data_IF_004766086211
#
_entry.id   IF_004766086211
#
_cell.length_a   1.000
_cell.length_b   1.000
_cell.length_c   1.000
_cell.angle_alpha   90.00
_cell.angle_beta   90.00
_cell.angle_gamma   90.00
#
_symmetry.space_group_name_H-M   'P 1'
#
loop_
_entity.id
_entity.type
_entity.pdbx_description
1 polymer ?
#
# COMPACT_ATOMS: atom_id res chain seq x y z
N UNK A 1 -2.68 26.95 -5.23
CA UNK A 1 -1.55 27.08 -6.31
C UNK A 1 -0.57 26.32 -5.95
N UNK A 2 -1.13 25.34 -6.73
CA UNK A 2 0.12 23.77 -6.37
C UNK A 2 1.54 24.83 -7.61
N UNK A 3 2.59 24.52 -6.40
CA UNK A 3 3.98 24.84 -6.87
C UNK A 3 4.66 23.84 -7.73
N UNK A 4 4.24 23.86 -8.69
CA UNK A 4 5.77 23.13 -9.73
C UNK A 4 7.16 22.67 -8.77
N UNK A 5 7.61 22.33 -8.31
CA UNK A 5 8.83 22.00 -7.99
C UNK A 5 9.63 22.37 -8.89
N UNK A 6 10.47 24.06 -8.22
CA UNK A 6 11.79 24.31 -8.77
C UNK A 6 12.58 23.46 -9.90
N UNK A 7 13.28 23.70 -11.23
CA UNK A 7 13.84 22.58 -11.98
C UNK A 7 15.44 23.12 -11.52
N UNK A 8 16.13 22.26 -10.79
CA UNK A 8 17.37 22.40 -10.65
C UNK A 8 17.60 23.12 -8.93
N UNK A 9 17.79 22.05 -7.96
CA UNK A 9 19.06 21.74 -6.76
C UNK A 9 18.75 20.14 -5.97
N UNK A 10 18.35 19.00 -7.03
CA UNK A 10 17.90 17.79 -6.27
C UNK A 10 19.46 17.44 -6.50
N UNK A 11 20.57 17.63 -5.39
CA UNK A 11 21.28 16.81 -4.97
C UNK A 11 20.85 15.14 -4.76
N UNK A 12 20.90 14.28 -5.72
CA UNK A 12 20.95 12.81 -6.24
C UNK A 12 20.87 12.32 -4.70
N UNK A 13 19.94 11.68 -3.77
CA UNK A 13 20.82 11.37 -2.77
C UNK A 13 21.36 9.80 -3.22
N UNK A 14 22.76 10.00 -2.86
CA UNK A 14 23.48 8.38 -2.98
C UNK A 14 23.09 7.18 -2.89
N UNK A 15 22.05 7.19 -1.95
CA UNK A 15 21.25 5.81 -1.75
C UNK A 15 19.52 6.49 -2.49
N UNK A 16 19.09 5.90 -3.63
CA UNK A 16 17.42 5.69 -3.82
C UNK A 16 17.19 4.78 -3.09
N UNK A 17 16.15 4.92 -2.09
CA UNK A 17 15.58 3.95 -1.33
C UNK A 17 14.33 3.36 -2.43
N UNK A 18 14.35 2.15 -2.83
CA UNK A 18 13.63 0.88 -3.82
C UNK A 18 13.16 -0.34 -3.10
N UNK A 19 11.56 -0.41 -3.29
CA UNK A 19 11.04 -1.41 -2.43
C UNK A 19 11.22 -2.34 -3.60
N UNK A 20 11.12 -3.97 -3.49
CA UNK A 20 11.10 -4.93 -4.74
C UNK A 20 9.41 -5.54 -4.08
N UNK A 21 8.66 -5.23 -3.30
CA UNK A 21 7.60 -5.78 -2.96
C UNK A 21 6.77 -5.71 -3.95
N UNK A 22 5.58 -6.56 -4.88
CA UNK A 22 4.77 -6.38 -5.83
C UNK A 22 3.76 -5.64 -5.11
N UNK A 23 3.22 -5.36 -3.90
CA UNK A 23 2.09 -4.85 -3.69
C UNK A 23 2.26 -3.73 -2.96
N UNK A 24 1.55 -2.81 -3.48
CA UNK A 24 1.56 -1.11 -3.21
C UNK A 24 -0.04 -0.87 -3.04
N UNK A 25 -0.44 0.59 -2.40
CA UNK A 25 -2.15 1.00 -2.41
C UNK A 25 -1.22 2.50 -2.33
N UNK A 26 -2.57 3.36 -3.51
CA UNK A 26 -2.68 4.59 -3.24
C UNK A 26 -2.49 5.00 -1.91
N UNK A 27 -2.19 5.83 -1.27
CA UNK A 27 -2.71 6.48 0.14
C UNK A 27 -2.87 8.02 -0.47
N UNK A 28 -3.68 8.67 0.30
CA UNK A 28 -3.94 9.97 0.49
C UNK A 28 -3.36 10.52 2.04
N UNK A 29 -2.74 11.76 1.56
CA UNK A 29 -2.12 12.51 2.58
C UNK A 29 -1.53 13.80 2.25
N UNK A 30 -2.27 14.81 2.89
CA UNK A 30 -0.92 15.96 3.08
C UNK A 30 -0.14 16.57 3.34
N UNK A 31 0.09 15.47 4.30
CA UNK A 31 1.53 15.11 5.50
C UNK A 31 2.62 14.73 4.93
N UNK A 32 2.05 13.66 3.94
CA UNK A 32 3.31 12.34 3.69
C UNK A 32 4.23 12.72 2.52
N UNK A 33 5.56 12.88 2.29
CA UNK A 33 6.39 13.24 1.34
C UNK A 33 7.13 11.99 0.66
N UNK A 34 6.85 11.52 -0.26
CA UNK A 34 8.19 11.15 -1.17
C UNK A 34 9.64 10.73 -0.50
N UNK A 35 9.84 9.17 -0.36
CA UNK A 35 11.20 9.00 -0.27
C UNK A 35 12.34 9.28 -0.85
N UNK A 36 11.75 9.76 -2.50
CA UNK A 36 12.77 9.92 -3.22
C UNK A 36 13.14 11.57 -3.41
N UNK A 37 11.81 12.16 -3.97
CA UNK A 37 12.11 13.65 -3.77
C UNK A 37 11.44 14.56 -2.67
N UNK A 38 11.22 14.19 -1.67
CA UNK A 38 11.21 14.40 -0.11
C UNK A 38 9.42 15.78 -0.24
N UNK A 39 8.98 15.96 -1.81
CA UNK A 39 8.24 16.53 -2.06
C UNK A 39 6.48 15.67 -1.64
N UNK A 40 5.33 16.77 -1.28
CA UNK A 40 4.16 15.89 -0.94
C UNK A 40 3.90 14.99 -2.54
N UNK A 41 2.70 14.46 -2.44
CA UNK A 41 2.58 14.05 -3.87
C UNK A 41 1.61 14.97 -4.96
N UNK A 42 1.63 14.18 -6.10
CA UNK A 42 1.30 15.21 -6.74
C UNK A 42 -0.82 15.23 -6.25
N UNK A 43 -1.56 16.13 -6.33
CA UNK A 43 -2.64 16.23 -5.59
C UNK A 43 -2.96 15.07 -4.08
N UNK A 44 -1.73 15.27 -3.35
CA UNK A 44 -2.01 14.69 -1.92
C UNK A 44 -1.74 12.77 -2.31
N UNK A 45 -1.42 12.62 -3.83
CA UNK A 45 -1.20 11.36 -3.45
C UNK A 45 0.21 10.60 -3.66
N UNK A 46 0.65 9.67 -2.70
CA UNK A 46 1.50 8.60 -2.37
C UNK A 46 1.20 6.87 -3.25
N UNK A 47 2.38 6.41 -3.44
CA UNK A 47 2.36 4.97 -3.44
C UNK A 47 3.09 4.86 -2.28
N UNK A 48 2.19 3.95 -1.17
CA UNK A 48 2.98 3.46 -0.31
C UNK A 48 2.94 1.68 -0.34
N UNK A 49 3.73 0.91 0.18
CA UNK A 49 4.09 -0.66 -0.03
C UNK A 49 3.41 -1.17 0.94
N UNK A 50 2.59 -1.62 0.55
CA UNK A 50 1.28 -2.59 1.79
C UNK A 50 1.42 -3.64 1.77
N UNK A 51 2.57 -4.66 1.18
CA UNK A 51 2.58 -5.87 1.03
C UNK A 51 2.89 -6.62 2.41
N UNK A 52 3.26 -6.45 3.88
CA UNK A 52 3.50 -6.61 4.43
C UNK A 52 2.36 -6.40 5.35
N UNK A 53 1.31 -5.05 5.15
CA UNK A 53 0.21 -4.94 5.90
C UNK A 53 -1.11 -6.06 5.57
N UNK A 54 -0.91 -6.36 4.33
CA UNK A 54 -1.88 -7.25 3.57
C UNK A 54 -1.67 -8.23 4.83
N UNK A 55 -0.70 -9.09 4.41
CA UNK A 55 -0.39 -10.31 5.51
C UNK A 55 -0.36 -10.21 7.41
N UNK A 56 -0.46 -8.59 7.59
CA UNK A 56 -0.24 -8.43 8.88
C UNK A 56 -2.35 -8.57 9.13
N UNK A 57 -3.61 -7.47 8.22
CA UNK A 57 -4.67 -7.74 8.36
C UNK A 57 -5.23 -8.94 8.14
N UNK A 58 -4.71 -9.60 7.18
CA UNK A 58 -4.96 -11.52 6.95
C UNK A 58 -5.29 -12.03 8.16
N UNK A 59 -3.52 -12.35 9.05
CA UNK A 59 -3.67 -12.93 9.84
C UNK A 59 -4.51 -12.57 10.77
N UNK A 60 -4.80 -11.25 11.20
CA UNK A 60 -5.94 -10.67 12.19
C UNK A 60 -7.39 -10.83 12.03
N UNK A 61 -7.67 -10.90 10.98
CA UNK A 61 -8.72 -11.59 9.73
C UNK A 61 -9.10 -13.15 10.59
N UNK A 62 -7.99 -13.70 10.05
CA UNK A 62 -7.89 -15.25 10.23
C UNK A 62 -8.28 -15.85 11.86
N UNK A 63 -7.67 -14.68 12.72
CA UNK A 63 -8.25 -14.56 14.36
C UNK A 63 -9.35 -14.27 14.73
N UNK A 64 -10.07 -13.91 13.47
CA UNK A 64 -11.61 -13.17 14.25
C UNK A 64 -11.03 -11.96 14.62
N UNK A 65 -9.63 -11.36 14.55
CA UNK A 65 -10.21 -9.70 14.89
C UNK A 65 -10.88 -8.99 13.43
N UNK A 66 -10.95 -7.64 13.83
CA UNK A 66 -11.41 -7.12 12.93
C UNK A 66 -10.58 -5.79 12.70
N UNK A 67 -10.19 -5.54 11.55
CA UNK A 67 -9.31 -4.38 11.34
C UNK A 67 -10.41 -3.66 10.12
N UNK A 68 -10.91 -2.05 10.62
CA UNK A 68 -11.32 -1.33 9.87
C UNK A 68 -10.70 0.35 10.24
N UNK A 69 -10.58 0.88 9.27
CA UNK A 69 -10.05 2.47 9.65
C UNK A 69 -11.31 3.10 9.25
N UNK A 70 -12.60 3.12 8.71
CA UNK A 70 -13.67 3.67 8.43
C UNK A 70 -14.59 3.18 8.74
N UNK A 71 -16.17 3.49 8.35
CA UNK A 71 -17.85 2.97 8.41
C UNK A 71 -17.46 2.38 7.13
N UNK A 72 -17.13 2.68 5.62
CA UNK A 72 -17.57 1.68 4.96
C UNK A 72 -16.40 0.42 5.16
N UNK A 73 -15.29 0.76 5.16
CA UNK A 73 -14.73 -0.89 5.70
C UNK A 73 -15.19 -1.45 6.85
N UNK A 74 -16.27 -0.90 7.85
CA UNK A 74 -16.83 -1.73 8.80
C UNK A 74 -17.61 -2.81 7.96
N UNK A 75 -18.69 -2.31 6.88
CA UNK A 75 -19.33 -3.40 6.36
C UNK A 75 -18.33 -3.98 5.20
N UNK A 76 -17.17 -3.77 4.83
CA UNK A 76 -16.86 -4.04 3.41
C UNK A 76 -15.84 -5.48 4.32
N UNK A 77 -14.63 -5.15 5.20
CA UNK A 77 -13.79 -6.12 5.93
C UNK A 77 -14.75 -7.84 6.67
N UNK A 78 -16.33 -7.68 6.68
CA UNK A 78 -16.73 -9.11 6.89
C UNK A 78 -16.49 -9.79 5.52
N UNK A 79 -17.26 -9.02 4.63
CA UNK A 79 -17.17 -9.62 2.93
C UNK A 79 -15.60 -10.13 2.76
N UNK A 80 -14.46 -9.63 3.50
CA UNK A 80 -13.25 -10.41 3.19
C UNK A 80 -13.16 -11.50 3.47
N UNK A 81 -12.25 -12.64 3.30
CA UNK A 81 -11.74 -13.90 3.02
C UNK A 81 -10.37 -13.98 3.29
N UNK A 82 -9.90 -15.00 4.03
CA UNK A 82 -8.60 -14.97 3.31
C UNK A 82 -8.19 -15.73 2.23
N UNK A 83 -7.42 -14.55 0.95
CA UNK A 83 -7.48 -15.10 -0.19
C UNK A 83 -6.73 -16.07 -0.90
N UNK A 84 -7.26 -16.35 -1.79
CA UNK A 84 -6.60 -17.92 -2.46
C UNK A 84 -4.84 -17.37 -2.58
N UNK A 85 -4.23 -18.44 -2.51
CA UNK A 85 -2.42 -18.28 -2.65
C UNK A 85 -1.92 -17.50 -1.57
N UNK A 86 -2.63 -16.53 -0.86
CA UNK A 86 -1.83 -15.98 0.37
C UNK A 86 -0.92 -16.50 1.40
N UNK A 87 0.05 -16.26 2.23
CA UNK A 87 0.50 -17.07 2.74
C UNK A 87 -0.41 -17.51 3.90
N UNK A 88 -1.70 -16.94 4.50
CA UNK A 88 -2.36 -17.47 5.30
C UNK A 88 -3.05 -18.49 4.67
N UNK A 89 -3.69 -18.58 3.43
CA UNK A 89 -4.30 -19.69 2.57
C UNK A 89 -3.26 -21.06 2.58
N UNK A 90 -2.00 -20.79 2.51
CA UNK A 90 -0.78 -21.73 2.21
C UNK A 90 -0.52 -22.40 3.69
N UNK A 91 -0.81 -22.20 4.71
CA UNK A 91 -1.20 -22.74 5.42
C UNK A 91 -1.67 -24.43 5.76
N UNK A 92 -2.56 -24.37 5.05
CA UNK A 92 -3.08 -25.52 4.50
C UNK A 92 -2.40 -26.52 3.23
N UNK A 93 -1.76 -27.55 3.64
CA UNK A 93 -0.94 -27.99 2.57
C UNK A 93 -1.80 -28.43 1.07
N UNK A 94 -3.27 -28.69 1.68
CA UNK A 94 -4.17 -28.71 0.44
C UNK A 94 -4.65 -27.53 -0.29
N UNK A 95 -4.25 -26.66 0.14
CA UNK A 95 -4.97 -25.26 -0.31
C UNK A 95 -4.65 -25.21 -1.92
N UNK A 96 -3.22 -25.69 -2.11
CA UNK A 96 -3.02 -26.07 -3.50
C UNK A 96 -4.31 -26.20 -4.96
N UNK A 97 -5.05 -27.20 -4.24
CA UNK A 97 -6.68 -27.75 -4.80
C UNK A 97 -7.92 -26.79 -4.78
N UNK A 98 -7.95 -26.09 -3.59
CA UNK A 98 -8.70 -24.95 -3.67
C UNK A 98 -8.59 -23.81 -4.48
N UNK A 99 -6.93 -23.38 -5.08
CA UNK A 99 -6.30 -22.03 -5.40
C UNK A 99 -6.72 -22.27 -7.12
N UNK A 100 -6.40 -23.68 -7.50
CA UNK A 100 -6.60 -24.08 -9.26
C UNK A 100 -8.18 -24.46 -9.27
N UNK A 101 -8.61 -24.10 -10.56
CA UNK A 101 -9.81 -24.53 -11.08
C UNK A 101 -9.59 -25.89 -11.80
N UNK A 102 -10.73 -26.90 -12.31
CA UNK A 102 -10.96 -28.40 -12.45
C UNK A 102 -10.05 -28.45 -13.97
N UNK A 103 -10.23 -27.79 -14.70
CA UNK A 103 -10.05 -27.47 -16.27
C UNK A 103 -7.98 -26.98 -15.84
N UNK A 104 -7.72 -26.40 -15.26
CA UNK A 104 -6.46 -26.73 -14.81
C UNK A 104 -5.44 -27.49 -13.98
N UNK A 105 -6.32 -28.17 -13.19
CA UNK A 105 -6.17 -29.22 -12.84
C UNK A 105 -5.72 -30.89 -13.20
N UNK A 106 -6.74 -30.39 -14.70
CA UNK A 106 -6.96 -31.78 -15.67
C UNK A 106 -5.45 -31.55 -16.27
N UNK A 107 -4.77 -30.20 -16.37
CA UNK A 107 -3.44 -30.45 -17.16
C UNK A 107 -2.64 -30.81 -16.59
N UNK A 108 -2.72 -30.92 -15.08
CA UNK A 108 -1.26 -31.69 -14.15
C UNK A 108 -1.31 -33.10 -14.31
N UNK A 109 0.13 -34.29 -14.44
CA UNK A 109 -0.10 -35.39 -14.13
C UNK A 109 -0.28 -36.02 -12.57
N UNK A 110 -1.23 -37.17 -11.97
CA UNK A 110 -0.58 -37.37 -10.78
C UNK A 110 0.41 -37.12 -9.66
N UNK A 111 1.99 -37.49 -10.63
CA UNK A 111 2.64 -37.03 -10.37
C UNK A 111 3.43 -35.83 -9.93
N UNK A 112 2.52 -34.94 -10.88
CA UNK A 112 3.21 -33.30 -10.71
C UNK A 112 2.28 -32.86 -9.56
N UNK A 113 1.15 -33.17 -9.16
CA UNK A 113 0.34 -32.70 -8.22
C UNK A 113 0.90 -33.08 -6.49
N UNK A 114 1.33 -34.29 -6.94
CA UNK A 114 1.99 -34.95 -5.82
C UNK A 114 3.58 -34.24 -5.47
N UNK A 115 3.97 -34.08 -6.43
CA UNK A 115 5.30 -33.26 -6.07
C UNK A 115 4.86 -32.29 -5.86
N UNK A 116 3.99 -31.31 -6.25
CA UNK A 116 3.56 -30.22 -5.36
C UNK A 116 3.30 -30.03 -4.09
N UNK A 117 2.48 -30.57 -3.27
CA UNK A 117 2.21 -31.34 -2.59
C UNK A 117 3.05 -31.38 -1.49
N UNK A 118 3.83 -32.16 -2.16
CA UNK A 118 5.48 -32.54 -0.90
C UNK A 118 6.27 -31.11 -0.76
N UNK A 119 6.36 -30.50 -2.11
CA UNK A 119 6.94 -29.22 -2.31
C UNK A 119 6.27 -28.45 -0.82
N UNK A 120 5.48 -27.90 -0.72
CA UNK A 120 4.44 -27.13 0.25
C UNK A 120 4.77 -27.96 1.66
N UNK A 121 4.53 -29.34 1.73
CA UNK A 121 4.77 -30.14 2.89
C UNK A 121 6.23 -29.77 3.43
N UNK A 122 7.02 -29.75 2.63
CA UNK A 122 8.43 -29.62 2.90
C UNK A 122 8.84 -28.20 3.54
N UNK A 123 8.38 -26.96 2.63
CA UNK A 123 8.62 -25.68 3.13
C UNK A 123 7.90 -25.34 4.61
N UNK A 124 6.96 -26.44 5.08
CA UNK A 124 6.04 -26.11 6.26
C UNK A 124 7.38 -27.22 7.51
N UNK A 125 7.66 -28.13 7.31
CA UNK A 125 8.53 -28.38 7.95
C UNK A 125 9.62 -27.78 8.07
N UNK A 126 10.27 -26.77 7.16
CA UNK A 126 11.39 -26.03 7.31
C UNK A 126 11.12 -24.87 7.78
N UNK A 127 9.98 -24.33 8.02
CA UNK A 127 9.63 -23.48 8.76
C UNK A 127 9.21 -23.54 10.45
N UNK A 128 8.98 -25.00 10.15
CA UNK A 128 9.10 -25.64 11.76
C UNK A 128 10.55 -25.59 12.48
N UNK A 129 11.05 -26.19 11.85
CA UNK A 129 12.56 -26.03 11.63
C UNK A 129 13.15 -25.07 12.75
N UNK A 130 13.10 -24.21 11.72
CA UNK A 130 13.69 -22.54 11.29
C UNK A 130 12.70 -22.10 12.80
N UNK A 131 11.79 -22.05 13.67
CA UNK A 131 10.85 -21.78 14.90
C UNK A 131 12.07 -22.50 15.87
N UNK A 132 12.23 -23.42 15.58
CA UNK A 132 12.73 -23.96 16.89
C UNK A 132 13.94 -23.37 17.23
N UNK A 133 14.86 -23.28 16.28
CA UNK A 133 16.27 -22.95 16.00
C UNK A 133 15.97 -21.32 16.22
N UNK A 134 15.13 -20.76 16.07
CA UNK A 134 15.37 -19.22 16.44
C UNK A 134 14.92 -19.27 17.74
N UNK A 135 13.90 -19.73 18.47
CA UNK A 135 13.47 -19.67 20.22
C UNK A 135 14.59 -20.69 20.72
N UNK A 136 15.23 -21.01 20.35
CA UNK A 136 16.31 -21.62 21.03
C UNK A 136 17.52 -20.50 21.06
N UNK A 137 18.16 -20.13 20.12
CA UNK A 137 18.94 -18.86 19.83
C UNK A 137 18.22 -17.21 20.86
N UNK A 138 16.97 -16.89 20.66
CA UNK A 138 16.80 -16.25 21.67
C UNK A 138 16.57 -16.10 22.99
N UNK A 139 16.19 -17.85 23.52
CA UNK A 139 16.41 -18.09 24.84
C UNK A 139 17.62 -17.75 25.36
N UNK A 140 18.80 -18.52 24.96
CA UNK A 140 20.13 -18.05 24.69
C UNK A 140 20.73 -17.22 24.40
N UNK A 141 19.81 -15.95 24.02
CA UNK A 141 20.54 -14.67 23.90
C UNK A 141 19.91 -13.92 25.35
N UNK A 142 18.92 -14.15 25.77
CA UNK A 142 18.12 -13.42 27.16
C UNK A 142 19.13 -13.98 28.11
N UNK A 143 19.50 -15.28 28.05
CA UNK A 143 20.31 -15.95 29.64
C UNK A 143 21.55 -15.36 29.05
N UNK A 144 21.84 -14.62 28.42
CA UNK A 144 23.00 -13.92 28.25
C UNK A 144 23.03 -12.86 28.48
N UNK A 145 22.12 -11.89 28.86
CA UNK A 145 22.09 -10.60 29.24
C UNK A 145 22.32 -10.37 30.68
N UNK A 146 22.95 -9.52 31.66
CA UNK A 146 22.93 -9.76 32.82
C UNK A 146 22.25 -8.99 33.65
N UNK A 147 21.56 -7.78 33.11
CA UNK A 147 20.67 -6.85 33.75
C UNK A 147 19.50 -6.35 32.84
N UNK A 148 18.18 -6.31 32.92
CA UNK A 148 17.02 -5.85 32.60
C UNK A 148 16.19 -7.09 31.78
N UNK A 149 14.82 -7.11 32.72
CA UNK A 149 13.84 -7.74 32.08
C UNK A 149 13.03 -6.74 31.14
N UNK A 150 13.06 -5.91 30.80
CA UNK A 150 12.58 -4.73 30.16
C UNK A 150 12.54 -4.40 28.94
N UNK A 151 13.48 -5.30 27.76
CA UNK A 151 13.64 -5.24 26.77
C UNK A 151 13.36 -5.99 25.94
N UNK A 152 12.34 -7.07 26.02
CA UNK A 152 12.24 -8.33 24.94
C UNK A 152 10.90 -8.40 24.92
N UNK A 153 10.00 -7.33 24.74
CA UNK A 153 8.42 -7.65 24.04
C UNK A 153 9.04 -8.27 22.47
N UNK A 154 9.59 -9.18 22.59
CA UNK A 154 9.65 -10.24 21.11
C UNK A 154 8.57 -11.02 21.86
N UNK A 155 7.60 -11.25 20.93
CA UNK A 155 7.09 -12.24 21.15
C UNK A 155 7.22 -13.95 20.50
N UNK A 156 8.17 -14.48 21.30
CA UNK A 156 9.09 -15.45 21.13
C UNK A 156 8.20 -16.66 20.77
N UNK A 157 7.10 -17.01 19.67
CA UNK A 157 6.80 -18.34 19.48
C UNK A 157 5.56 -18.17 19.35
N UNK A 158 4.43 -16.94 19.06
CA UNK A 158 3.03 -16.83 18.74
C UNK A 158 3.04 -16.22 17.39
N UNK A 159 4.28 -15.53 17.16
CA UNK A 159 4.13 -14.31 15.41
C UNK A 159 4.65 -15.81 14.43
N UNK A 160 3.65 -15.77 13.05
CA UNK A 160 3.92 -16.57 12.01
C UNK A 160 5.26 -16.21 11.36
N UNK A 161 6.10 -17.05 10.74
CA UNK A 161 7.18 -16.48 10.08
C UNK A 161 7.67 -15.47 9.07
N UNK A 162 6.07 -15.11 7.73
CA UNK A 162 5.85 -14.74 7.42
C UNK A 162 5.51 -13.01 7.92
N UNK A 163 4.81 -13.28 8.59
CA UNK A 163 4.74 -12.08 9.19
C UNK A 163 5.80 -11.36 9.76
N UNK A 164 5.75 -9.83 9.25
CA UNK A 164 6.49 -8.91 10.33
C UNK A 164 6.08 -8.25 11.40
N UNK A 165 6.83 -7.58 12.40
CA UNK A 165 6.09 -7.01 13.47
C UNK A 165 5.69 -5.66 12.71
N UNK A 166 5.10 -4.98 13.18
CA UNK A 166 4.67 -3.46 12.63
C UNK A 166 5.91 -2.29 12.57
N UNK A 167 6.60 -2.73 13.32
CA UNK A 167 8.26 -2.01 13.42
C UNK A 167 9.06 -2.38 12.76
N UNK A 168 9.28 -3.83 11.86
CA UNK A 168 9.71 -4.25 10.52
C UNK A 168 9.08 -4.22 9.33
N UNK A 169 7.88 -3.35 9.36
CA UNK A 169 7.01 -3.49 7.87
C UNK A 169 7.57 -2.21 6.97
N UNK A 170 7.73 -2.41 5.64
CA UNK A 170 8.58 -1.70 4.51
C UNK A 170 7.41 -0.17 4.66
N UNK A 171 8.13 0.32 5.08
CA UNK A 171 7.73 1.69 4.79
C UNK A 171 7.78 2.73 4.19
N UNK A 172 8.44 2.09 2.74
CA UNK A 172 8.61 2.71 1.66
C UNK A 172 7.51 3.57 1.01
N UNK A 173 7.53 5.04 0.53
CA UNK A 173 6.45 5.55 -0.62
C UNK A 173 7.24 6.39 -1.23
N UNK A 174 6.69 6.33 -2.24
CA UNK A 174 7.07 7.45 -3.50
C UNK A 174 6.05 7.99 -4.22
N UNK A 175 6.24 9.15 -4.80
CA UNK A 175 5.21 9.76 -5.89
C UNK A 175 5.14 9.23 -6.93
N UNK A 176 4.12 9.32 -7.50
CA UNK A 176 3.77 9.15 -9.44
C UNK A 176 4.80 9.74 -10.06
N UNK A 177 5.24 11.15 -9.68
CA UNK A 177 6.67 11.50 -10.80
C UNK A 177 7.65 10.82 -10.69
N UNK A 178 8.33 10.41 -9.56
CA UNK A 178 9.42 9.78 -8.75
C UNK A 178 9.77 8.21 -9.38
N UNK A 179 7.94 7.79 -9.62
CA UNK A 179 8.34 6.33 -9.94
C UNK A 179 7.24 6.05 -10.15
N UNK A 180 6.45 6.15 -11.86
CA UNK A 180 5.33 5.99 -12.13
C UNK A 180 5.12 4.63 -12.76
N UNK A 181 6.05 3.83 -12.16
CA UNK A 181 5.50 2.22 -12.70
C UNK A 181 4.97 1.63 -11.72
N UNK A 182 4.84 2.30 -10.16
CA UNK A 182 4.28 1.82 -8.98
C UNK A 182 2.80 1.85 -9.22
N UNK A 183 2.15 2.38 -10.51
CA UNK A 183 0.77 1.88 -10.65
C UNK A 183 0.83 0.68 -11.29
N UNK A 184 1.36 -0.32 -11.46
CA UNK A 184 1.62 -1.38 -12.01
C UNK A 184 1.36 -2.38 -10.31
N UNK A 185 1.94 -1.75 -9.53
CA UNK A 185 1.58 -2.60 -7.64
C UNK A 185 0.65 -1.91 -7.23
N UNK A 186 -0.19 -1.48 -7.71
CA UNK A 186 -1.12 -0.25 -6.82
C UNK A 186 -2.70 -0.47 -7.73
N UNK A 187 -2.80 -1.64 -8.71
CA UNK A 187 -3.88 -2.13 -8.97
C UNK A 187 -4.72 -2.63 -8.04
N UNK A 188 -6.25 -2.39 -8.39
CA UNK A 188 -7.08 -3.98 -8.02
C UNK A 188 -7.95 -4.33 -9.16
N UNK A 189 -7.66 -5.52 -9.20
CA UNK A 189 -8.65 -6.53 -10.09
C UNK A 189 -9.81 -6.39 -10.25
N UNK A 190 -11.00 -5.92 -10.87
CA UNK A 190 -11.78 -5.87 -10.85
C UNK A 190 -12.61 -7.63 -10.84
N UNK A 191 -11.76 -8.65 -11.63
CA UNK A 191 -12.35 -9.66 -11.28
C UNK A 191 -11.80 -10.88 -10.21
N UNK A 192 -10.83 -10.04 -9.62
CA UNK A 192 -10.89 -10.45 -8.12
C UNK A 192 -11.34 -10.13 -6.82
N UNK A 193 -12.13 -8.98 -7.10
CA UNK A 193 -13.11 -8.25 -6.53
C UNK A 193 -14.48 -8.77 -6.35
N UNK A 194 -14.52 -9.47 -7.74
CA UNK A 194 -16.09 -9.86 -7.91
C UNK A 194 -16.48 -11.51 -7.49
N UNK A 195 -14.55 -12.06 -7.33
CA UNK A 195 -14.54 -13.24 -6.78
C UNK A 195 -14.51 -12.96 -5.62
N UNK A 196 -14.61 -11.92 -5.11
CA UNK A 196 -14.21 -12.03 -3.11
C UNK A 196 -12.83 -12.06 -2.68
N UNK A 197 -11.95 -11.91 -3.49
CA UNK A 197 -10.81 -11.93 -3.58
C UNK A 197 -9.86 -9.88 -3.53
N UNK A 198 -11.13 -9.37 -2.69
CA UNK A 198 -10.51 -7.95 -2.23
C UNK A 198 -9.14 -7.98 -1.28
N UNK A 199 -8.57 -6.84 -1.74
CA UNK A 199 -6.93 -6.95 -0.92
C UNK A 199 -7.35 -6.24 0.06
N UNK A 200 -6.52 -6.74 1.31
CA UNK A 200 -7.50 -6.81 2.63
C UNK A 200 -7.46 -5.21 2.65
N UNK A 201 -5.99 -4.15 3.00
CA UNK A 201 -5.72 -3.05 2.99
C UNK A 201 -6.81 -1.95 2.13
N UNK A 202 -7.59 -2.29 0.85
CA UNK A 202 -8.46 -1.87 0.30
C UNK A 202 -9.80 -1.64 0.88
N UNK A 203 -10.10 -3.24 1.41
CA UNK A 203 -11.36 -3.72 2.01
C UNK A 203 -11.46 -2.53 3.33
N UNK A 204 -10.68 -2.51 4.51
CA UNK A 204 -10.19 -2.11 5.72
C UNK A 204 -10.35 -0.36 5.62
N UNK A 205 -10.01 0.20 4.28
CA UNK A 205 -10.13 1.53 3.68
C UNK A 205 -8.50 2.30 4.53
N UNK A 206 -7.69 1.39 3.96
CA UNK A 206 -6.54 1.66 4.34
C UNK A 206 -5.77 2.92 3.81
N UNK A 207 -5.97 3.11 2.53
CA UNK A 207 -5.81 4.11 1.21
C UNK A 207 -6.22 5.63 1.89
N UNK A 208 -7.02 5.53 2.66
CA UNK A 208 -7.68 6.91 3.97
C UNK A 208 -7.54 6.75 4.85
N UNK A 209 -6.71 5.78 5.82
CA UNK A 209 -6.93 5.55 7.41
C UNK A 209 -6.10 7.15 8.26
N UNK A 210 -5.48 8.15 7.22
CA UNK A 210 -4.86 9.38 7.81
C UNK A 210 -5.65 10.10 7.86
N UNK A 211 -7.30 9.97 6.78
CA UNK A 211 -8.26 10.81 7.11
C UNK A 211 -9.05 10.42 8.09
N UNK A 212 -9.11 9.25 8.38
CA UNK A 212 -10.10 8.72 9.22
C UNK A 212 -11.34 7.80 8.93
N UNK A 213 -11.49 8.41 7.37
CA UNK A 213 -12.74 8.02 6.83
C UNK A 213 -12.65 8.80 5.16
N UNK A 214 -13.00 7.25 4.04
CA UNK A 214 -13.19 7.76 2.91
C UNK A 214 -14.20 9.38 1.94
N UNK A 215 -13.08 10.01 1.56
CA UNK A 215 -13.84 11.04 1.08
C UNK A 215 -14.67 10.70 0.07
N UNK A 216 -16.20 11.09 0.60
CA UNK A 216 -17.31 11.16 -0.20
C UNK A 216 -17.68 12.47 -1.14
N UNK A 217 -18.00 12.42 -2.70
CA UNK A 217 -17.57 13.53 -3.55
C UNK A 217 -19.22 13.70 -3.73
N UNK A 218 -19.86 14.46 -4.12
CA UNK A 218 -20.88 14.79 -5.04
C UNK A 218 -20.81 14.17 -6.41
N UNK A 219 -22.04 13.39 -6.77
CA UNK A 219 -22.64 12.64 -7.49
C UNK A 219 -22.26 13.48 -9.02
N UNK A 220 -23.07 14.56 -8.72
CA UNK A 220 -23.40 15.77 -9.81
C UNK A 220 -21.71 16.59 -10.05
N UNK A 221 -20.72 16.63 -9.11
CA UNK A 221 -19.42 17.22 -9.73
C UNK A 221 -18.89 16.00 -10.26
N UNK A 222 -19.06 15.05 -9.88
CA UNK A 222 -18.35 14.03 -10.65
C UNK A 222 -18.76 13.65 -11.87
N UNK A 223 -19.79 13.68 -12.25
CA UNK A 223 -20.65 13.91 -13.72
C UNK A 223 -20.05 14.77 -14.55
N UNK A 224 -19.58 15.86 -14.19
CA UNK A 224 -19.27 17.12 -15.02
C UNK A 224 -17.35 17.60 -14.45
N UNK A 225 -16.67 16.33 -14.39
CA UNK A 225 -14.83 16.22 -14.44
C UNK A 225 -14.98 16.16 -15.81
N UNK A 226 -14.13 16.84 -16.38
CA UNK A 226 -13.23 16.69 -17.85
C UNK A 226 -14.87 17.48 -18.92
N UNK A 227 -15.85 17.67 -18.28
CA UNK A 227 -16.34 18.45 -19.26
C UNK A 227 -16.42 20.07 -18.92
N UNK A 228 -16.27 20.27 -18.25
CA UNK A 228 -15.73 21.99 -18.17
C UNK A 228 -14.71 22.06 -19.87
N UNK A 229 -15.23 23.46 -19.93
CA UNK A 229 -14.61 23.81 -20.95
C UNK A 229 -13.21 24.65 -20.17
N UNK A 230 -12.38 24.16 -21.16
CA UNK A 230 -10.63 24.80 -20.59
C UNK A 230 -10.84 26.46 -20.87
N UNK A 231 -10.44 27.03 -19.16
CA UNK A 231 -10.86 28.32 -19.61
C UNK A 231 -9.68 29.13 -20.39
N UNK A 232 -10.56 29.69 -21.45
CA UNK A 232 -9.23 29.94 -22.36
C UNK A 232 -8.48 31.05 -22.00
N UNK A 233 -7.21 31.48 -22.12
CA UNK A 233 -6.53 32.40 -21.62
C UNK A 233 -6.93 33.50 -22.17
N UNK A 234 -7.75 34.57 -21.41
CA UNK A 234 -8.66 35.88 -21.71
C UNK A 234 -6.90 36.54 -22.10
N UNK A 235 -6.65 36.49 -23.37
CA UNK A 235 -5.84 37.32 -23.74
C UNK A 235 -6.29 39.20 -23.36
N UNK A 236 -5.61 39.78 -22.29
CA UNK A 236 -6.38 41.21 -21.67
C UNK A 236 -4.62 41.39 -21.50
N UNK A 237 -3.67 41.63 -23.04
CA UNK A 237 -2.83 42.22 -23.41
C UNK A 237 -2.76 42.95 -24.96
N UNK A 238 -3.45 43.81 -25.12
CA UNK A 238 -3.00 45.10 -26.32
C UNK A 238 -4.67 45.95 -26.15
N UNK A 239 -4.85 46.80 -25.40
CA UNK A 239 -5.12 48.43 -25.71
C UNK A 239 -4.94 49.69 -24.31
N UNK A 240 -3.91 49.95 -24.77
CA UNK A 240 -3.71 51.26 -23.90
C UNK A 240 -2.92 52.22 -24.87
N UNK A 241 -3.02 52.38 -25.51
CA UNK A 241 -1.92 53.25 -26.46
C UNK A 241 -1.66 54.43 -25.69
N UNK A 242 -0.61 54.89 -25.42
CA UNK A 242 0.00 56.35 -24.71
C UNK A 242 -0.95 57.74 -25.52
N UNK A 243 -1.75 58.02 -24.51
CA UNK A 243 -2.40 59.71 -25.41
C UNK A 243 -1.57 60.76 -23.91
N UNK A 244 -0.59 61.07 -24.22
CA UNK A 244 -0.21 62.62 -23.27
C UNK A 244 -0.89 63.28 -23.69
N UNK A 245 -1.60 63.93 -22.65
CA UNK A 245 -2.50 64.77 -22.89
C UNK A 245 -2.52 65.67 -21.46
N UNK A 246 -1.03 67.02 -21.90
CA UNK A 246 -0.75 67.69 -21.09
C UNK A 246 -2.20 69.04 -20.19
N UNK A 247 -2.27 68.92 -19.42
CA UNK A 247 -3.31 69.95 -18.47
C UNK A 247 -2.55 70.62 -17.58
N UNK A 248 -2.58 71.86 -17.20
CA UNK A 248 -2.07 72.82 -16.50
C UNK A 248 -2.82 72.85 -15.17
N UNK A 249 -1.67 72.78 -13.96
CA UNK A 249 -2.00 73.16 -12.76
C UNK A 249 -2.40 74.70 -12.39
N UNK A 250 -3.54 75.18 -12.02
CA UNK A 250 -3.77 75.92 -11.76
C UNK A 250 -4.93 76.06 -10.44
N UNK A 251 -4.12 75.32 -9.20
CA UNK A 251 -4.87 77.26 -8.18
C UNK A 251 -5.08 76.72 -6.92
N UNK A 252 -4.71 77.98 -5.88
CA UNK A 252 -4.34 78.56 -5.89
C UNK A 252 -2.85 79.27 -4.88
#
# INVERSE_FOLDING_TARGET
>A
MYHRPPPGLHRRPIFEPQCTHATMTRIYSSSLLCSHCHYPGPSGWLYQCTQDREDLIEHAVARGEFISMDQVGCQLAPLTGIRKGSAAAREDRLSFLSEINQEQLAQYRPDQVAHILRQRENVQLIIQQDKVRKNSAAILSRLAQPYGIDSASCSIGLQKPWLCTPQEECQYRVCQTCRPGCAHRAFLSLNAVANGEVPPTAAAGYSFHLLGQRPVVDANVVKNLGCRPVPLVSSLADDSTYHRSKTKRRIP
#
